data_IF_495821549528
#
_entry.id   IF_495821549528
#
_cell.length_a   1.000
_cell.length_b   1.000
_cell.length_c   1.000
_cell.angle_alpha   90.00
_cell.angle_beta   90.00
_cell.angle_gamma   90.00
#
_symmetry.space_group_name_H-M   'P 1'
#
loop_
_entity.id
_entity.type
_entity.pdbx_description
1 polymer ?
#
# COMPACT_ATOMS: atom_id res chain seq x y z
N UNK A 1 -45.11 11.48 -1.79
CA UNK A 1 -43.93 10.76 -2.37
C UNK A 1 -42.97 11.57 -2.98
N UNK A 2 -41.60 11.27 -2.38
CA UNK A 2 -40.67 11.90 -2.82
C UNK A 2 -39.65 10.64 -2.30
N UNK A 3 -39.04 10.09 -3.45
CA UNK A 3 -37.98 9.10 -3.67
C UNK A 3 -36.88 9.97 -3.11
N UNK A 4 -35.76 9.42 -2.50
CA UNK A 4 -34.50 10.15 -2.77
C UNK A 4 -33.84 8.97 -2.50
N UNK A 5 -33.41 9.07 -4.18
CA UNK A 5 -32.36 8.14 -4.44
C UNK A 5 -30.81 8.52 -3.86
N UNK A 6 -30.57 8.02 -2.88
CA UNK A 6 -29.43 8.26 -2.26
C UNK A 6 -28.02 7.62 -2.80
N UNK A 7 -26.77 8.09 -3.07
CA UNK A 7 -25.55 7.17 -3.72
C UNK A 7 -25.17 6.20 -3.19
N UNK A 8 -25.70 4.87 -3.26
CA UNK A 8 -25.33 3.57 -2.66
C UNK A 8 -23.76 2.81 -3.58
N UNK A 9 -23.63 3.65 -4.79
CA UNK A 9 -22.51 3.18 -5.44
C UNK A 9 -20.89 2.86 -5.41
N UNK A 10 -20.34 3.74 -4.26
CA UNK A 10 -18.90 3.75 -4.54
C UNK A 10 -18.33 2.92 -3.45
N UNK A 11 -18.97 2.00 -2.34
CA UNK A 11 -18.77 1.29 -1.79
C UNK A 11 -18.42 -0.59 -2.44
N UNK A 12 -19.23 -0.75 -3.85
CA UNK A 12 -19.12 -1.97 -4.49
C UNK A 12 -18.19 -1.99 -5.38
N UNK A 13 -17.69 -0.48 -5.90
CA UNK A 13 -17.19 -0.35 -6.98
C UNK A 13 -15.60 -0.41 -5.91
N UNK A 14 -15.00 -0.09 -5.51
CA UNK A 14 -13.90 -0.34 -4.35
C UNK A 14 -13.98 -1.96 -4.52
N UNK A 15 -14.67 -2.61 -3.65
CA UNK A 15 -14.27 -4.10 -3.09
C UNK A 15 -14.06 -5.06 -4.89
N UNK A 16 -14.88 -4.78 -5.78
CA UNK A 16 -14.90 -4.97 -6.95
C UNK A 16 -13.57 -4.73 -7.87
N UNK A 17 -13.21 -3.65 -7.75
CA UNK A 17 -11.86 -2.97 -8.38
C UNK A 17 -10.73 -3.74 -7.06
N UNK A 18 -10.98 -3.93 -6.30
CA UNK A 18 -9.62 -4.72 -5.38
C UNK A 18 -9.17 -5.70 -5.44
N UNK A 19 -10.70 -6.75 -5.90
CA UNK A 19 -10.87 -7.88 -6.12
C UNK A 19 -9.91 -8.42 -8.00
N UNK A 20 -10.34 -7.21 -8.44
CA UNK A 20 -9.58 -7.30 -9.94
C UNK A 20 -8.37 -6.64 -10.16
N UNK A 21 -7.74 -6.68 -8.92
CA UNK A 21 -6.05 -6.64 -8.79
C UNK A 21 -5.29 -7.35 -9.08
N UNK A 22 -4.42 -7.82 -9.62
CA UNK A 22 -3.40 -8.98 -10.05
C UNK A 22 -2.67 -9.01 -8.63
N UNK A 23 -2.53 -10.16 -8.08
CA UNK A 23 -1.71 -10.62 -7.07
C UNK A 23 -0.27 -9.75 -6.46
N UNK A 24 -0.51 -9.56 -5.06
CA UNK A 24 0.77 -8.49 -5.07
C UNK A 24 2.32 -9.05 -5.40
N UNK A 25 3.31 -8.39 -5.97
CA UNK A 25 4.30 -8.59 -6.03
C UNK A 25 5.14 -8.70 -5.00
N UNK A 26 5.69 -10.16 -5.22
CA UNK A 26 6.83 -10.74 -4.03
C UNK A 26 7.59 -9.96 -3.40
N UNK A 27 8.23 -9.73 -2.46
CA UNK A 27 8.83 -9.38 -2.00
C UNK A 27 9.74 -9.98 -0.71
N UNK A 28 10.83 -10.18 -0.44
CA UNK A 28 11.83 -10.80 0.40
C UNK A 28 11.50 -10.03 1.65
N UNK A 29 10.89 -10.23 2.25
CA UNK A 29 10.63 -9.46 3.25
C UNK A 29 12.12 -9.86 4.98
N UNK A 30 13.06 -9.20 5.09
CA UNK A 30 14.05 -9.24 5.75
C UNK A 30 13.93 -8.19 7.04
N UNK A 31 13.89 -9.04 8.75
CA UNK A 31 13.33 -8.04 9.19
C UNK A 31 14.57 -7.29 9.80
N UNK A 32 13.94 -5.75 9.59
CA UNK A 32 15.14 -4.50 9.78
C UNK A 32 16.67 -4.56 10.85
N UNK A 33 16.27 -5.56 12.24
CA UNK A 33 17.40 -6.17 12.77
C UNK A 33 18.75 -6.41 12.23
N UNK A 34 18.08 -7.67 11.32
CA UNK A 34 19.16 -8.44 10.19
C UNK A 34 19.50 -7.36 9.16
N UNK A 35 19.17 -6.74 8.45
CA UNK A 35 19.11 -5.36 7.23
C UNK A 35 20.63 -4.37 8.43
N UNK A 36 20.20 -4.17 9.41
CA UNK A 36 20.75 -3.69 9.91
C UNK A 36 22.16 -3.85 10.75
N UNK A 37 21.78 -5.18 11.27
CA UNK A 37 23.30 -6.07 11.86
C UNK A 37 24.32 -6.22 10.70
N UNK A 38 23.82 -6.38 9.28
CA UNK A 38 24.60 -7.01 8.58
C UNK A 38 25.15 -5.64 7.72
N UNK A 39 25.01 -4.89 8.41
CA UNK A 39 25.87 -3.20 7.76
C UNK A 39 25.91 -2.77 7.16
N UNK A 40 24.23 -2.99 6.40
CA UNK A 40 24.06 -2.64 4.94
C UNK A 40 22.88 -1.37 5.11
N UNK A 41 23.83 -0.32 5.65
CA UNK A 41 23.59 1.19 5.76
C UNK A 41 23.28 2.31 4.91
N UNK A 42 22.54 1.55 3.28
CA UNK A 42 22.31 2.48 2.26
C UNK A 42 20.69 2.58 2.28
N UNK A 43 19.96 3.34 3.30
CA UNK A 43 18.53 3.56 3.76
C UNK A 43 18.22 4.78 2.75
N UNK A 44 19.00 5.07 1.23
CA UNK A 44 18.05 5.96 0.44
C UNK A 44 18.11 5.85 -0.62
N UNK A 45 18.53 4.15 -1.39
CA UNK A 45 18.57 4.15 -2.45
C UNK A 45 18.02 2.51 -3.33
N UNK A 46 16.86 1.93 -2.38
CA UNK A 46 16.57 0.68 -2.71
C UNK A 46 15.38 1.28 -4.27
N UNK A 47 14.76 2.24 -3.89
CA UNK A 47 13.99 2.39 -5.48
C UNK A 47 14.59 3.31 -6.34
N UNK A 48 14.01 2.03 -7.22
CA UNK A 48 14.68 2.88 -8.61
C UNK A 48 14.76 4.11 -9.07
N UNK A 49 15.47 5.04 -9.51
CA UNK A 49 15.17 6.14 -10.18
C UNK A 49 13.71 6.57 -11.03
N UNK A 50 13.72 5.87 -11.83
CA UNK A 50 11.99 5.54 -12.51
C UNK A 50 10.82 5.87 -11.09
N UNK A 51 11.23 4.95 -10.31
CA UNK A 51 9.98 4.91 -9.61
C UNK A 51 10.08 5.47 -8.16
N UNK A 52 10.94 6.67 -7.98
CA UNK A 52 11.13 7.15 -6.65
C UNK A 52 9.84 8.11 -6.68
N UNK A 53 9.63 8.66 -7.83
CA UNK A 53 7.84 9.40 -7.72
C UNK A 53 6.87 8.67 -7.36
N UNK A 54 6.42 7.88 -7.69
CA UNK A 54 5.66 6.90 -6.92
C UNK A 54 5.50 6.31 -5.85
N UNK A 55 6.70 6.07 -5.49
CA UNK A 55 7.03 5.70 -3.72
C UNK A 55 6.79 7.02 -2.77
N UNK A 56 7.78 8.48 -3.58
CA UNK A 56 7.13 9.27 -3.01
C UNK A 56 5.70 9.92 -2.44
N UNK A 57 5.17 9.89 -3.68
CA UNK A 57 3.40 10.16 -3.35
C UNK A 57 2.86 8.84 -2.61
N UNK A 58 2.95 7.78 -2.42
CA UNK A 58 2.76 6.47 -1.81
C UNK A 58 3.10 7.11 -0.42
N UNK A 59 4.49 7.11 0.03
CA UNK A 59 4.73 7.54 1.61
C UNK A 59 3.91 8.48 1.95
N UNK A 60 3.83 9.48 1.01
CA UNK A 60 2.88 10.84 1.89
C UNK A 60 1.41 9.95 2.17
N UNK A 61 1.06 9.34 1.55
CA UNK A 61 -0.81 8.57 1.85
C UNK A 61 -0.29 7.81 3.30
N UNK A 62 1.04 7.38 3.42
CA UNK A 62 1.23 6.35 4.57
C UNK A 62 1.08 6.93 5.74
N UNK A 63 2.33 7.83 5.38
CA UNK A 63 2.27 8.77 6.98
C UNK A 63 0.97 9.58 7.72
N UNK A 64 -0.22 10.14 7.24
CA UNK A 64 -1.44 10.31 7.77
C UNK A 64 -2.20 9.24 8.16
N UNK A 65 -1.88 8.22 7.60
CA UNK A 65 -2.65 6.73 7.92
C UNK A 65 -2.10 6.05 9.17
N UNK A 66 -0.73 5.81 9.53
CA UNK A 66 -0.09 5.75 10.41
C UNK A 66 -0.47 6.59 11.77
N UNK A 67 -0.68 7.93 11.50
CA UNK A 67 -0.43 8.93 12.65
C UNK A 67 -2.32 9.06 12.89
N UNK A 68 -2.94 8.40 12.42
CA UNK A 68 -4.51 8.55 12.54
C UNK A 68 -4.49 6.68 13.50
N UNK A 69 -4.07 6.01 12.92
CA UNK A 69 -4.14 4.76 14.06
C UNK A 69 -4.09 4.25 15.20
N UNK A 70 -5.31 4.41 16.28
CA UNK A 70 -4.42 4.33 17.38
C UNK A 70 -3.92 2.74 17.84
N UNK A 71 -3.88 1.82 17.06
CA UNK A 71 -3.05 0.56 17.28
C UNK A 71 -1.85 0.78 17.03
N UNK A 72 -1.80 1.39 15.91
CA UNK A 72 -0.06 2.26 15.69
C UNK A 72 0.45 3.40 16.74
N UNK A 73 -0.31 4.18 17.28
CA UNK A 73 -0.07 5.29 18.57
C UNK A 73 0.05 4.57 19.66
N UNK A 74 -0.26 3.40 19.27
CA UNK A 74 0.07 3.04 21.36
C UNK A 74 1.22 2.19 21.50
N UNK A 75 1.72 1.73 19.91
CA UNK A 75 2.46 0.73 20.00
C UNK A 75 3.65 1.26 20.14
N UNK A 76 4.00 2.42 19.14
CA UNK A 76 5.07 3.54 18.88
C UNK A 76 5.22 4.42 19.27
N UNK A 77 4.06 5.08 20.19
CA UNK A 77 3.90 6.42 21.06
C UNK A 77 3.29 7.91 20.17
N UNK A 78 4.10 8.85 20.38
CA UNK A 78 3.79 9.90 20.00
C UNK A 78 5.12 10.28 18.72
N UNK A 79 4.50 11.25 18.06
CA UNK A 79 5.59 11.46 17.11
C UNK A 79 6.08 10.65 16.04
N UNK A 80 5.22 10.08 15.21
CA UNK A 80 5.07 8.98 14.14
C UNK A 80 5.74 9.13 13.07
N UNK A 81 6.36 8.50 12.61
CA UNK A 81 7.37 9.61 11.32
C UNK A 81 7.77 8.20 10.63
N UNK A 82 7.53 8.41 9.20
CA UNK A 82 7.87 7.15 7.99
C UNK A 82 9.64 7.57 7.88
N UNK A 83 10.27 6.76 7.91
CA UNK A 83 11.48 6.69 7.60
C UNK A 83 11.96 6.38 6.36
N UNK A 84 13.13 5.85 5.90
CA UNK A 84 13.58 5.11 4.72
C UNK A 84 13.43 4.20 4.12
N UNK A 85 13.30 3.82 2.87
CA UNK A 85 12.86 2.70 2.15
C UNK A 85 14.15 1.74 1.90
N UNK A 86 14.26 0.95 2.02
CA UNK A 86 15.03 -0.25 2.49
C UNK A 86 14.76 -1.06 1.16
N UNK A 87 13.67 -1.56 1.09
CA UNK A 87 13.23 -2.64 -0.25
C UNK A 87 11.92 -2.26 -0.93
N UNK A 88 12.39 -2.55 -1.94
CA UNK A 88 11.33 -2.28 -3.32
C UNK A 88 10.82 -3.15 -4.05
N UNK A 89 10.05 -3.55 -5.07
CA UNK A 89 9.53 -4.28 -5.92
C UNK A 89 8.50 -3.53 -6.77
N UNK A 90 8.87 -3.17 -8.04
CA UNK A 90 7.94 -2.77 -9.09
C UNK A 90 7.94 -3.44 -10.12
N UNK A 91 6.73 -4.02 -10.64
CA UNK A 91 5.82 -4.52 -11.96
C UNK A 91 4.97 -3.50 -12.84
N UNK A 92 4.93 -3.39 -13.96
CA UNK A 92 4.58 -2.64 -14.80
C UNK A 92 3.68 -3.59 -15.57
N UNK A 93 2.70 -2.66 -16.19
CA UNK A 93 1.95 -3.34 -17.22
C UNK A 93 0.99 -4.49 -16.87
N UNK A 94 0.36 -4.22 -15.31
CA UNK A 94 -0.45 -5.33 -15.00
C UNK A 94 -1.79 -5.33 -15.32
N UNK A 95 -2.44 -6.40 -16.20
CA UNK A 95 -3.25 -6.45 -15.95
C UNK A 95 -4.39 -6.80 -15.50
N UNK A 96 -5.52 -5.49 -15.41
CA UNK A 96 -6.20 -6.11 -13.96
C UNK A 96 -7.20 -7.37 -15.01
N UNK A 97 -7.34 -8.09 -14.05
CA UNK A 97 -8.18 -9.24 -13.88
C UNK A 97 -9.85 -8.72 -13.86
N UNK A 98 -10.60 -9.21 -15.10
CA UNK A 98 -11.82 -9.22 -15.63
C UNK A 98 -12.42 -9.91 -14.13
N UNK A 99 -13.28 -9.08 -13.67
CA UNK A 99 -14.36 -9.52 -12.27
C UNK A 99 -15.22 -10.84 -13.40
N UNK A 100 -15.26 -11.61 -12.78
CA UNK A 100 -15.91 -12.83 -13.10
C UNK A 100 -17.80 -12.89 -12.94
N UNK A 101 -18.14 -11.53 -12.47
CA UNK A 101 -19.48 -10.59 -12.62
C UNK A 101 -19.58 -10.13 -13.88
N UNK A 102 -18.53 -10.06 -15.10
CA UNK A 102 -18.98 -9.02 -16.15
C UNK A 102 -19.13 -10.21 -17.16
N UNK A 103 -19.02 -11.16 -16.81
CA UNK A 103 -19.30 -12.41 -18.40
C UNK A 103 -21.05 -12.08 -18.63
N UNK A 104 -21.96 -11.82 -18.35
CA UNK A 104 -23.35 -11.31 -18.97
C UNK A 104 -23.62 -10.45 -19.78
N UNK A 105 -22.69 -9.44 -20.05
CA UNK A 105 -22.98 -8.58 -20.80
C UNK A 105 -22.07 -9.05 -21.88
N UNK A 106 -22.25 -9.78 -22.90
CA UNK A 106 -22.08 -9.64 -24.45
C UNK A 106 -21.75 -8.70 -25.21
N UNK A 107 -21.41 -8.02 -26.27
CA UNK A 107 -21.07 -7.33 -26.98
C UNK A 107 -21.75 -5.85 -26.73
N UNK A 108 -20.53 -5.08 -26.38
CA UNK A 108 -20.32 -3.63 -26.52
C UNK A 108 -20.30 -3.19 -25.49
N UNK A 109 -18.44 -3.03 -25.08
CA UNK A 109 -17.66 -1.92 -24.23
C UNK A 109 -16.38 -2.14 -24.87
N UNK A 110 -15.62 -1.27 -24.92
CA UNK A 110 -14.30 -1.11 -25.55
C UNK A 110 -13.62 -1.50 -24.11
N UNK A 111 -13.78 -2.82 -23.78
CA UNK A 111 -11.68 -2.93 -22.68
C UNK A 111 -11.36 -2.44 -22.81
N UNK A 112 -11.00 -1.07 -22.08
CA UNK A 112 -9.63 -0.68 -21.90
C UNK A 112 -9.38 -1.40 -21.00
N UNK A 113 -8.09 -2.12 -21.63
CA UNK A 113 -7.60 -2.96 -21.14
C UNK A 113 -6.01 -1.75 -20.47
N UNK A 114 -6.78 -1.65 -19.00
CA UNK A 114 -6.39 -0.86 -17.81
C UNK A 114 -5.19 -1.47 -17.22
N UNK A 115 -4.16 -0.94 -18.19
CA UNK A 115 -2.88 -1.81 -17.42
C UNK A 115 -2.59 -0.74 -15.96
N UNK A 116 -2.00 -0.91 -15.05
CA UNK A 116 -1.57 -1.13 -13.73
C UNK A 116 0.27 -0.82 -12.97
N UNK A 117 0.61 0.04 -12.88
CA UNK A 117 1.72 -0.32 -12.41
C UNK A 117 1.32 -0.95 -10.64
N UNK A 118 2.61 -1.58 -10.20
CA UNK A 118 2.02 -1.96 -9.11
C UNK A 118 3.45 -1.93 -8.39
N UNK A 119 3.75 -1.25 -7.10
CA UNK A 119 4.68 -1.38 -5.83
C UNK A 119 4.57 -1.42 -4.64
N UNK A 120 5.87 -2.12 -4.32
CA UNK A 120 5.46 -2.55 -2.93
C UNK A 120 6.80 -2.21 -2.24
N UNK A 121 6.72 -1.60 -1.12
CA UNK A 121 7.66 -0.67 -0.21
C UNK A 121 7.61 -1.23 0.71
N UNK A 122 9.24 -1.50 1.27
CA UNK A 122 9.51 -1.79 3.00
C UNK A 122 9.98 -0.68 3.32
N UNK A 123 9.99 -0.65 4.84
CA UNK A 123 10.29 0.87 4.96
C UNK A 123 10.35 1.27 6.55
N UNK A 124 10.79 2.10 7.12
CA UNK A 124 10.88 2.39 8.88
C UNK A 124 9.95 3.11 9.08
N UNK A 125 9.39 2.91 10.44
CA UNK A 125 8.25 3.85 11.00
C UNK A 125 9.42 3.80 12.45
N UNK A 126 9.32 5.39 12.77
CA UNK A 126 9.72 5.69 14.05
C UNK A 126 8.71 6.30 14.88
N UNK A 127 8.72 6.39 16.45
CA UNK A 127 7.49 6.79 16.84
C UNK A 127 8.30 6.86 18.17
N UNK A 128 8.36 7.82 19.09
CA UNK A 128 8.68 8.27 20.32
C UNK A 128 10.08 7.55 20.61
N UNK A 129 9.95 6.44 21.33
CA UNK A 129 11.19 5.51 21.88
C UNK A 129 11.25 4.00 21.30
N UNK A 130 10.48 4.06 20.34
CA UNK A 130 10.55 2.70 19.31
C UNK A 130 10.44 2.95 17.99
N UNK A 131 10.64 1.86 17.28
CA UNK A 131 10.59 1.83 15.99
C UNK A 131 9.78 0.71 15.48
N UNK A 132 9.10 0.43 14.29
CA UNK A 132 8.76 -0.58 13.58
C UNK A 132 9.19 -0.90 12.10
N UNK A 133 8.84 -1.60 11.40
CA UNK A 133 8.71 -2.27 9.74
C UNK A 133 7.28 -1.88 9.39
N UNK A 134 7.06 -0.98 8.31
CA UNK A 134 6.30 -0.97 7.62
C UNK A 134 6.59 -1.81 6.16
N UNK A 135 5.24 -2.15 5.63
CA UNK A 135 5.20 -2.76 4.61
C UNK A 135 3.94 -2.15 3.45
N UNK A 136 4.25 -1.68 2.73
CA UNK A 136 2.84 -0.45 1.72
C UNK A 136 2.87 -1.39 0.74
N UNK A 137 1.64 -1.86 0.11
CA UNK A 137 1.32 -1.65 -1.62
C UNK A 137 0.41 -0.81 -2.00
N UNK A 138 0.90 -0.43 -3.14
CA UNK A 138 0.11 0.32 -4.06
C UNK A 138 0.08 0.28 -5.24
N UNK A 139 -0.47 0.90 -6.17
CA UNK A 139 -0.77 0.85 -7.67
C UNK A 139 -1.03 2.13 -8.07
N UNK A 140 -0.40 2.50 -9.79
CA UNK A 140 -0.30 3.42 -10.05
C UNK A 140 -1.63 3.03 -11.21
N UNK A 141 -2.43 4.00 -11.67
CA UNK A 141 -3.55 3.68 -12.78
C UNK A 141 -2.85 4.62 -13.87
N UNK A 142 -3.14 4.21 -15.22
CA UNK A 142 -3.06 4.79 -16.31
C UNK A 142 -2.67 6.43 -16.77
N UNK A 143 -4.30 7.06 -15.33
CA UNK A 143 -4.31 8.88 -15.39
C UNK A 143 -2.82 9.22 -14.26
N UNK A 144 -1.86 8.15 -13.88
CA UNK A 144 -1.54 8.60 -12.64
C UNK A 144 -1.54 8.82 -11.58
N UNK A 145 -3.05 8.22 -10.69
CA UNK A 145 -3.42 7.73 -10.16
C UNK A 145 -2.75 7.01 -8.91
N UNK A 146 -2.41 7.88 -8.25
CA UNK A 146 -1.40 6.70 -7.14
C UNK A 146 -2.47 6.27 -5.72
N UNK A 147 -2.79 4.80 -5.55
CA UNK A 147 -3.56 4.46 -4.92
C UNK A 147 -2.98 3.69 -3.80
N UNK A 148 -2.69 3.78 -2.30
CA UNK A 148 -2.94 2.69 -1.72
C UNK A 148 -3.43 1.43 -1.68
N UNK A 149 -3.09 0.73 -2.10
CA UNK A 149 -4.30 -1.16 -1.33
C UNK A 149 -4.18 -1.36 -0.09
N UNK A 150 -3.14 -1.60 0.07
CA UNK A 150 -2.66 -2.68 1.55
C UNK A 150 -1.14 -1.80 2.41
N UNK A 151 -1.85 -1.49 3.69
CA UNK A 151 -0.69 -1.24 5.04
C UNK A 151 -0.24 -1.92 6.03
N UNK A 152 0.65 -2.61 6.13
CA UNK A 152 1.12 -3.57 6.92
C UNK A 152 2.32 -3.12 8.05
N UNK A 153 1.93 -3.08 9.42
CA UNK A 153 2.81 -2.73 10.27
C UNK A 153 3.38 -3.46 11.39
N UNK A 154 4.63 -4.30 11.81
CA UNK A 154 5.12 -4.74 12.22
C UNK A 154 5.87 -4.18 13.38
N UNK A 155 5.69 -4.10 14.93
CA UNK A 155 6.61 -3.40 15.61
C UNK A 155 7.72 -4.53 15.75
N UNK A 156 9.08 -4.25 16.59
CA UNK A 156 10.44 -4.85 16.97
C UNK A 156 9.88 -6.28 17.24
N UNK A 157 8.90 -6.66 17.82
CA UNK A 157 9.05 -7.67 18.40
C UNK A 157 8.20 -8.82 17.71
N UNK A 158 6.88 -8.03 16.93
CA UNK A 158 6.15 -8.66 15.74
C UNK A 158 7.04 -9.18 14.88
N UNK A 159 8.10 -7.97 14.31
CA UNK A 159 9.09 -8.49 12.89
C UNK A 159 10.14 -9.75 13.66
N UNK A 160 10.85 -9.67 14.56
CA UNK A 160 11.37 -11.04 15.26
C UNK A 160 10.41 -12.13 15.69
N UNK A 161 9.27 -12.25 15.89
CA UNK A 161 8.27 -13.42 15.48
C UNK A 161 7.50 -13.72 14.42
N UNK A 162 7.95 -12.87 13.01
CA UNK A 162 7.17 -12.93 11.69
C UNK A 162 5.03 -12.86 12.02
N UNK A 163 5.51 -11.83 12.81
CA UNK A 163 4.19 -11.22 12.90
C UNK A 163 3.77 -10.03 11.89
N UNK A 164 2.75 -9.24 11.27
CA UNK A 164 3.04 -7.93 11.49
C UNK A 164 0.89 -7.88 11.55
N UNK A 165 0.80 -6.86 11.71
CA UNK A 165 -0.40 -6.40 11.42
C UNK A 165 -1.10 -5.57 10.21
N UNK A 166 -2.31 -5.78 9.86
CA UNK A 166 -3.03 -4.59 8.67
C UNK A 166 -3.28 -3.60 9.50
N UNK A 167 -2.68 -2.39 9.18
CA UNK A 167 -3.80 -0.69 8.96
C UNK A 167 -4.99 -1.11 8.14
N UNK A 168 -6.01 -0.63 8.62
CA UNK A 168 -7.15 -0.35 7.82
C UNK A 168 -7.09 0.98 7.42
N UNK A 169 -6.92 0.88 5.71
CA UNK A 169 -6.80 1.87 5.03
C UNK A 169 -8.37 2.53 4.25
N UNK A 170 -8.75 3.35 5.66
CA UNK A 170 -9.93 4.03 5.25
C UNK A 170 -9.39 5.04 4.51
N UNK A 171 -10.24 4.89 3.16
CA UNK A 171 -9.77 5.93 2.36
C UNK A 171 -10.21 7.55 2.99
N UNK A 172 -9.02 7.97 2.97
CA UNK A 172 -9.24 9.55 3.78
C UNK A 172 -9.51 10.30 1.86
N UNK A 173 -10.94 10.09 1.25
CA UNK A 173 -10.99 11.26 0.44
C UNK A 173 -10.74 12.29 1.05
N UNK A 174 -10.21 12.83 0.09
CA UNK A 174 -9.94 14.17 0.00
C UNK A 174 -8.81 14.36 -1.09
#
# INVERSE_FOLDING_TARGET
DSSSSGPSSSKNDVMSFLSSLPPPPELKILPLPIVLAGGIFLFGTSVKSSDKQFAATLMKQVEPVLRYDPTVSMELGQGIETGGIYSSVCVRDVPLLKSPLSLLDDCTQRISNSEVDQIMLQFQITGGNAWAQGIVYGIRESNNNVRMVSLEVANMDAVMNGRSFSVPINFASQ
#
